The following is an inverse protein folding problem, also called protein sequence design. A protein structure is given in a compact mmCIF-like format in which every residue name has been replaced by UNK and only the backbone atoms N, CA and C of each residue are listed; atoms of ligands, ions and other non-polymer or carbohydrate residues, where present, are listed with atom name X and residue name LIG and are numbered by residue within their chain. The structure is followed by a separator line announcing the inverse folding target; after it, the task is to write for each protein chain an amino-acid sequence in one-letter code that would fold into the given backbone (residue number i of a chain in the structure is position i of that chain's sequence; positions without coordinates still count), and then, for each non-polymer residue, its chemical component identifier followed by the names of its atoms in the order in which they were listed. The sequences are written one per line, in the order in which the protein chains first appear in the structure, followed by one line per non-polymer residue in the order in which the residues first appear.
data_IF_081229928619
#
_entry.id   IF_081229928619
#
_cell.length_a   1.000
_cell.length_b   1.000
_cell.length_c   1.000
_cell.angle_alpha   90.00
_cell.angle_beta   90.00
_cell.angle_gamma   90.00
#
_symmetry.space_group_name_H-M   'P 1'
#
loop_
_entity.id
_entity.type
_entity.pdbx_description
1 polymer ?
#
# COMPACT_ATOMS: atom_id res chain seq x y z
N UNK A 1 -8.82 31.02 -10.70
CA UNK A 1 -8.95 29.47 -11.47
C UNK A 1 -8.18 28.52 -10.08
N UNK A 2 -9.43 27.75 -9.82
CA UNK A 2 -8.72 26.40 -9.21
C UNK A 2 -8.36 25.01 -9.19
N UNK A 3 -6.95 25.30 -8.57
CA UNK A 3 -6.38 24.50 -8.80
C UNK A 3 -6.81 22.83 -8.48
N UNK A 4 -6.86 21.79 -8.90
CA UNK A 4 -7.59 20.59 -8.32
C UNK A 4 -6.38 19.56 -7.97
N UNK A 5 -5.73 19.66 -7.32
CA UNK A 5 -4.83 18.70 -6.29
C UNK A 5 -5.27 17.77 -6.40
N UNK A 6 -6.44 17.08 -7.25
CA UNK A 6 -7.03 16.07 -6.78
C UNK A 6 -6.63 14.70 -7.52
N UNK A 7 -5.49 14.34 -7.39
CA UNK A 7 -5.12 12.40 -7.69
C UNK A 7 -3.85 12.29 -8.42
N UNK A 8 -3.09 13.21 -8.29
CA UNK A 8 -1.42 12.36 -8.81
C UNK A 8 -0.85 12.02 -7.54
N UNK A 9 -1.40 10.56 -7.65
CA UNK A 9 -0.81 9.41 -6.71
C UNK A 9 1.10 9.63 -7.12
N UNK A 10 1.45 9.54 -6.15
CA UNK A 10 2.92 9.62 -6.24
C UNK A 10 3.17 8.26 -6.81
N UNK A 11 4.13 8.86 -7.89
CA UNK A 11 4.31 7.83 -9.14
C UNK A 11 5.56 6.72 -8.24
N UNK A 12 6.51 7.67 -7.54
CA UNK A 12 7.23 6.94 -6.35
C UNK A 12 6.54 6.05 -5.52
N UNK A 13 6.89 4.71 -5.11
CA UNK A 13 6.38 4.16 -4.05
C UNK A 13 6.72 4.74 -2.82
N UNK A 14 7.78 5.37 -3.04
CA UNK A 14 8.79 6.02 -1.23
C UNK A 14 10.06 4.64 -1.67
N UNK A 15 9.91 4.44 0.01
CA UNK A 15 10.96 3.18 0.56
C UNK A 15 10.07 1.96 0.18
N UNK A 16 10.08 1.15 -0.55
CA UNK A 16 9.18 -0.10 -0.49
C UNK A 16 9.82 -1.25 0.48
N UNK A 17 9.09 -1.67 1.58
CA UNK A 17 9.88 -2.60 2.79
C UNK A 17 9.31 -4.29 2.46
N UNK A 18 8.32 -4.02 1.86
CA UNK A 18 7.78 -5.29 1.60
C UNK A 18 6.64 -5.32 -0.11
N UNK A 19 6.99 -6.64 -0.70
CA UNK A 19 6.05 -6.87 -1.82
C UNK A 19 5.50 -7.93 -1.80
N UNK A 20 3.96 -8.35 -2.54
CA UNK A 20 3.39 -9.79 -3.14
C UNK A 20 2.63 -9.37 -4.08
N UNK A 21 3.25 -10.45 -5.16
CA UNK A 21 2.08 -10.32 -6.13
C UNK A 21 0.98 -11.30 -5.67
N UNK A 22 -0.38 -10.61 -6.58
CA UNK A 22 -2.03 -10.93 -6.23
C UNK A 22 -1.63 -11.83 -7.58
N UNK A 23 -1.98 -11.69 -8.41
CA UNK A 23 -1.67 -12.30 -10.23
C UNK A 23 -0.55 -11.41 -10.89
N UNK A 24 -0.28 -12.01 -12.35
CA UNK A 24 0.61 -11.23 -13.27
C UNK A 24 -0.07 -10.12 -13.60
N UNK A 25 0.85 -9.34 -13.07
CA UNK A 25 1.31 -7.91 -13.35
C UNK A 25 0.24 -6.95 -12.53
N UNK A 26 -0.60 -7.75 -11.45
CA UNK A 26 -0.86 -7.15 -10.21
C UNK A 26 0.03 -7.61 -9.17
N UNK A 27 0.66 -6.14 -8.26
CA UNK A 27 1.28 -6.58 -7.07
C UNK A 27 0.96 -5.22 -6.44
N UNK A 28 0.87 -5.63 -4.69
CA UNK A 28 1.15 -5.36 -3.97
C UNK A 28 2.00 -4.70 -2.86
N UNK A 29 2.70 -3.19 -3.14
CA UNK A 29 3.79 -2.44 -2.15
C UNK A 29 3.28 -2.40 -0.79
N UNK A 30 4.03 -2.74 0.09
CA UNK A 30 4.15 -1.86 1.47
C UNK A 30 5.48 -0.87 1.18
N UNK A 31 5.30 0.46 1.21
CA UNK A 31 6.24 1.34 1.50
C UNK A 31 5.85 2.53 2.20
N UNK A 32 7.47 3.22 3.04
CA UNK A 32 7.01 3.93 3.81
C UNK A 32 7.31 5.52 2.92
N UNK A 33 6.38 6.45 3.02
CA UNK A 33 6.16 8.18 2.75
C UNK A 33 7.43 8.10 2.57
N UNK A 34 8.39 9.26 1.54
CA UNK A 34 9.20 9.75 1.63
C UNK A 34 8.13 11.41 2.20
N UNK A 35 7.17 11.70 1.16
CA UNK A 35 6.69 13.12 1.57
C UNK A 35 5.93 13.24 2.55
N UNK A 36 5.18 12.29 2.86
CA UNK A 36 4.17 12.58 4.04
C UNK A 36 4.54 12.13 6.05
N UNK A 37 6.02 12.16 5.87
CA UNK A 37 6.48 11.60 7.15
C UNK A 37 6.07 10.30 7.47
N UNK A 38 6.45 10.12 8.46
CA UNK A 38 5.92 8.00 9.50
C UNK A 38 4.82 7.50 9.13
N UNK A 39 4.36 7.63 7.54
CA UNK A 39 3.22 6.80 7.27
C UNK A 39 3.67 6.13 6.08
N UNK A 40 3.11 5.02 6.19
CA UNK A 40 3.35 3.33 5.73
C UNK A 40 1.78 3.45 4.53
N UNK A 41 2.22 3.26 3.26
CA UNK A 41 1.33 3.47 2.24
C UNK A 41 1.26 1.54 2.03
N UNK A 42 -0.05 1.17 1.93
CA UNK A 42 -0.23 -0.01 1.24
C UNK A 42 -1.20 -0.64 0.24
N UNK A 43 -0.32 -0.69 -0.99
CA UNK A 43 -1.08 -0.07 -2.38
C UNK A 43 -0.96 -1.31 -3.46
N UNK A 44 -2.13 -0.97 -3.63
CA UNK A 44 -2.20 -2.28 -5.47
C UNK A 44 -1.55 -1.24 -6.54
N UNK A 45 -0.47 -2.10 -6.76
CA UNK A 45 0.38 -1.56 -8.49
C UNK A 45 0.11 -2.36 -9.41
N UNK A 46 -0.16 -1.58 -10.75
CA UNK A 46 -0.51 -2.52 -11.92
C UNK A 46 0.79 -2.30 -13.16
N UNK A 47 0.97 -3.61 -13.67
CA UNK A 47 2.38 -3.31 -14.62
C UNK A 47 1.96 -2.61 -15.83
N UNK A 48 2.09 -1.57 -16.41
CA UNK A 48 1.89 -1.16 -17.60
C UNK A 48 2.61 -2.22 -18.58
N UNK A 49 2.20 -1.36 -19.94
CA UNK A 49 3.03 -2.07 -21.47
C UNK A 49 4.29 -1.92 -21.78
N UNK A 50 4.78 -1.05 -20.55
CA UNK A 50 6.27 -0.56 -20.78
C UNK A 50 6.88 -1.03 -19.80
N UNK A 51 6.48 -1.91 -19.22
CA UNK A 51 7.19 -2.86 -17.96
C UNK A 51 7.15 -1.66 -16.31
N UNK A 52 6.56 -0.76 -16.41
CA UNK A 52 6.20 -0.15 -15.17
C UNK A 52 5.27 -0.30 -14.45
N UNK A 53 5.07 -0.19 -12.92
CA UNK A 53 4.53 -0.40 -12.15
C UNK A 53 3.57 1.05 -11.64
N UNK A 54 2.76 1.17 -11.39
CA UNK A 54 2.07 2.36 -10.95
C UNK A 54 0.97 2.11 -10.26
N UNK A 55 0.83 3.04 -9.18
CA UNK A 55 -0.35 3.02 -7.98
C UNK A 55 -1.30 2.67 -9.03
N UNK A 56 -2.80 1.86 -8.08
CA UNK A 56 -4.10 2.19 -8.46
C UNK A 56 -4.69 3.21 -6.88
N UNK A 57 -6.19 3.08 -7.33
CA UNK A 57 -6.96 3.49 -6.22
C UNK A 57 -6.90 2.37 -4.91
N UNK A 58 -7.15 1.70 -5.28
CA UNK A 58 -7.23 0.81 -3.90
C UNK A 58 -6.04 0.69 -2.54
N UNK A 59 -6.19 0.59 -1.91
CA UNK A 59 -5.03 0.70 -0.62
C UNK A 59 -5.02 1.67 0.20
N UNK A 60 -4.17 1.40 1.49
CA UNK A 60 -4.71 2.49 2.56
C UNK A 60 -3.25 3.23 2.85
N UNK A 61 -3.28 4.30 3.63
CA UNK A 61 -2.53 4.90 3.84
C UNK A 61 -2.54 5.20 5.99
N UNK A 62 -1.85 4.60 6.35
CA UNK A 62 -1.59 4.41 8.17
C UNK A 62 -0.06 5.31 8.17
N UNK A 63 -0.87 5.44 9.70
CA UNK A 63 0.66 5.85 10.50
C UNK A 63 0.72 5.24 11.15
N UNK A 64 1.72 5.09 11.66
CA UNK A 64 2.58 4.14 12.67
C UNK A 64 2.08 3.52 13.89
N UNK A 65 1.17 4.31 14.49
CA UNK A 65 0.03 3.52 15.06
C UNK A 65 -1.10 2.94 15.06
N UNK A 66 -1.89 3.52 14.00
CA UNK A 66 -2.52 2.29 13.17
C UNK A 66 -2.04 1.33 12.43
N UNK A 67 -0.84 0.83 11.92
CA UNK A 67 0.09 -0.26 11.85
C UNK A 67 0.24 -0.84 13.07
N UNK A 68 0.48 -0.56 14.25
CA UNK A 68 0.65 -1.41 15.33
C UNK A 68 -0.86 -2.34 15.69
N UNK A 69 -1.73 -1.25 15.47
CA UNK A 69 -3.32 -2.02 15.66
C UNK A 69 -3.77 -2.82 14.90
N UNK A 70 -3.34 -2.18 13.34
CA UNK A 70 -3.53 -3.38 12.31
C UNK A 70 -2.85 -4.76 12.36
N UNK A 71 -1.43 -4.50 12.57
CA UNK A 71 -0.69 -6.14 13.56
C UNK A 71 -1.56 -6.83 14.02
N UNK A 72 -1.91 -6.42 15.18
CA UNK A 72 -3.08 -6.94 16.52
C UNK A 72 -4.00 -7.53 15.97
N UNK A 73 -4.85 -6.66 14.54
CA UNK A 73 -5.94 -7.51 14.86
C UNK A 73 -5.80 -8.52 13.84
N UNK A 74 -4.83 -7.99 12.85
CA UNK A 74 -4.39 -9.35 12.19
C UNK A 74 -4.18 -10.77 12.93
N UNK A 75 -2.66 -10.34 13.30
CA UNK A 75 -3.00 -11.94 14.62
C UNK A 75 -4.18 -12.09 14.85
N UNK A 76 -5.03 -11.02 15.83
CA UNK A 76 -6.16 -12.20 16.24
C UNK A 76 -7.01 -12.71 15.13
N UNK A 77 -7.08 -11.96 14.04
CA UNK A 77 -7.94 -12.91 12.93
C UNK A 77 -7.37 -14.11 12.10
N UNK A 78 -5.93 -14.40 12.25
CA UNK A 78 -5.65 -15.81 12.15
C UNK A 78 -5.61 -16.80 12.87
N UNK A 79 -5.94 -16.99 14.03
CA UNK A 79 -6.40 -17.23 15.26
C UNK A 79 -7.22 -17.97 15.22
N UNK A 80 -8.41 -17.28 14.51
CA UNK A 80 -9.89 -17.20 14.30
C UNK A 80 -9.93 -18.45 13.27
N UNK A 81 -9.17 -18.65 12.08
CA UNK A 81 -9.26 -19.88 10.89
C UNK A 81 -7.70 -20.30 11.40
N UNK A 82 -7.16 -20.68 12.51
CA UNK A 82 -6.66 -21.65 12.85
C UNK A 82 -7.53 -22.83 13.80
N UNK A 83 -8.53 -22.49 14.10
CA UNK A 83 -9.55 -23.22 15.04
C UNK A 83 -10.63 -24.06 14.35
N UNK A 84 -10.33 -23.97 13.00
CA UNK A 84 -11.53 -24.52 11.91
C UNK A 84 -10.31 -25.71 10.89
#
# INVERSE_FOLDING_TARGET
MSKNDNGKFDRDPGTVVYSWGRKSGERVFVSRSKAYGNRIHIREWLLNDKGAYYPTRAGITLSLSEVRKLRRALEKACEMYELD
#
